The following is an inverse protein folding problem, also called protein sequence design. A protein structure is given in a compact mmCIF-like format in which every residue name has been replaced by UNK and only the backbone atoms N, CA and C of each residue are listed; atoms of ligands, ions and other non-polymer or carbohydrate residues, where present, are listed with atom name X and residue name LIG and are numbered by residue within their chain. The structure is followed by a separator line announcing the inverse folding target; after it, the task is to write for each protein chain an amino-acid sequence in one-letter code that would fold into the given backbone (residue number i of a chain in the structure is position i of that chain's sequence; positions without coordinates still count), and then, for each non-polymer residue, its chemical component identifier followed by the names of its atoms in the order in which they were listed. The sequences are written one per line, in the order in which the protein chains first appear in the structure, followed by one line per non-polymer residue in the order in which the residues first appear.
data_IF_000521959370
#
_entry.id   IF_000521959370
#
_cell.length_a   1.000
_cell.length_b   1.000
_cell.length_c   1.000
_cell.angle_alpha   90.00
_cell.angle_beta   90.00
_cell.angle_gamma   90.00
#
_symmetry.space_group_name_H-M   'P 1'
#
loop_
_entity.id
_entity.type
_entity.pdbx_description
1 polymer ?
#
# COMPACT_ATOMS: atom_id res chain seq x y z
N UNK A 1 5.61 -32.58 -36.99
CA UNK A 1 6.30 -31.07 -36.57
C UNK A 1 7.82 -31.68 -36.80
N UNK A 2 9.03 -31.13 -37.01
CA UNK A 2 10.28 -31.98 -36.42
C UNK A 2 10.61 -31.90 -35.08
N UNK A 3 11.10 -33.07 -34.44
CA UNK A 3 11.84 -32.72 -33.15
C UNK A 3 12.87 -31.32 -32.72
N UNK A 4 13.02 -30.99 -33.70
CA UNK A 4 13.95 -29.64 -33.36
C UNK A 4 12.90 -28.53 -32.86
N UNK A 5 11.83 -28.66 -33.62
CA UNK A 5 10.72 -27.44 -34.07
C UNK A 5 10.01 -26.98 -32.62
N UNK A 6 9.69 -28.26 -32.22
CA UNK A 6 9.20 -28.92 -30.63
C UNK A 6 10.15 -28.49 -29.93
N UNK A 7 11.49 -28.60 -30.16
CA UNK A 7 12.38 -28.07 -28.77
C UNK A 7 12.33 -26.74 -28.77
N UNK A 8 12.64 -25.78 -29.57
CA UNK A 8 12.38 -24.36 -30.12
C UNK A 8 11.79 -24.22 -29.37
N UNK A 9 10.34 -24.86 -29.79
CA UNK A 9 9.04 -24.03 -29.07
C UNK A 9 8.91 -24.02 -27.89
N UNK A 10 9.40 -24.88 -27.14
CA UNK A 10 9.50 -25.37 -25.23
C UNK A 10 10.61 -24.55 -24.93
N UNK A 11 11.59 -24.53 -25.36
CA UNK A 11 12.80 -23.30 -24.86
C UNK A 11 12.10 -21.58 -25.03
N UNK A 12 11.61 -21.03 -26.19
CA UNK A 12 10.70 -20.23 -26.42
C UNK A 12 9.93 -19.62 -24.97
N UNK A 13 8.95 -20.90 -25.36
CA UNK A 13 7.96 -20.69 -23.95
C UNK A 13 8.45 -20.83 -22.37
N UNK A 14 9.39 -21.32 -22.09
CA UNK A 14 10.11 -21.61 -20.79
C UNK A 14 10.69 -20.05 -20.57
N UNK A 15 11.38 -19.70 -21.41
CA UNK A 15 12.25 -17.95 -21.85
C UNK A 15 10.86 -17.08 -21.01
N UNK A 16 9.92 -17.71 -21.89
CA UNK A 16 8.76 -16.24 -21.85
C UNK A 16 7.97 -16.72 -20.27
N UNK A 17 7.77 -17.99 -19.55
CA UNK A 17 7.21 -18.37 -18.62
C UNK A 17 8.18 -17.70 -17.47
N UNK A 18 9.98 -17.76 -17.20
CA UNK A 18 10.35 -17.37 -16.71
C UNK A 18 11.03 -15.52 -16.72
N UNK A 19 10.72 -14.88 -17.76
CA UNK A 19 10.52 -13.66 -18.14
C UNK A 19 9.39 -12.66 -17.31
N UNK A 20 8.11 -13.95 -17.15
CA UNK A 20 6.95 -12.70 -16.64
C UNK A 20 6.69 -12.87 -15.32
N UNK A 21 7.77 -13.65 -14.36
CA UNK A 21 7.83 -13.55 -12.81
C UNK A 21 8.77 -12.19 -12.68
N UNK A 22 9.02 -11.25 -13.53
CA UNK A 22 9.95 -10.04 -13.17
C UNK A 22 9.00 -8.56 -13.39
N UNK A 23 8.28 -8.76 -14.10
CA UNK A 23 7.20 -7.33 -13.71
C UNK A 23 6.43 -6.80 -12.73
N UNK A 24 6.53 -5.57 -12.35
CA UNK A 24 6.02 -4.94 -11.40
C UNK A 24 4.45 -5.17 -11.13
N UNK A 25 3.91 -5.41 -10.00
CA UNK A 25 2.59 -5.78 -9.88
C UNK A 25 1.77 -4.72 -10.17
N UNK A 26 1.16 -4.87 -11.62
CA UNK A 26 0.14 -3.80 -12.22
C UNK A 26 -0.91 -4.08 -11.06
N UNK A 27 -1.95 -3.14 -10.31
CA UNK A 27 -2.96 -3.17 -9.41
C UNK A 27 -3.85 -3.00 -10.50
N UNK A 28 -4.93 -3.45 -10.89
CA UNK A 28 -6.20 -2.81 -11.33
C UNK A 28 -7.19 -2.81 -10.57
N UNK A 29 -7.49 -1.56 -10.99
CA UNK A 29 -8.39 -0.61 -10.09
C UNK A 29 -9.43 -0.10 -11.02
N UNK A 30 -10.29 0.83 -9.88
CA UNK A 30 -11.61 1.69 -10.75
C UNK A 30 -11.94 2.85 -10.15
N UNK A 31 -12.24 3.92 -10.75
CA UNK A 31 -12.29 4.98 -9.57
C UNK A 31 -13.57 4.96 -8.80
N UNK A 32 -13.47 5.13 -7.70
CA UNK A 32 -14.90 5.24 -6.89
C UNK A 32 -16.07 6.76 -6.84
N UNK A 33 -17.01 6.00 -7.37
CA UNK A 33 -18.17 6.20 -7.74
C UNK A 33 -19.13 5.76 -7.28
N UNK A 34 -20.26 6.43 -6.56
CA UNK A 34 -21.19 6.02 -5.25
C UNK A 34 -22.42 5.49 -6.84
N UNK A 35 -22.31 5.60 -7.64
CA UNK A 35 -23.65 5.18 -7.95
C UNK A 35 -23.26 3.48 -8.42
N UNK A 36 -22.23 3.46 -8.40
CA UNK A 36 -21.52 1.98 -8.71
C UNK A 36 -21.34 0.71 -7.30
N UNK A 37 -21.21 1.51 -6.02
CA UNK A 37 -21.50 1.09 -4.70
C UNK A 37 -22.79 -0.20 -4.67
N UNK A 38 -21.47 -1.23 -4.85
CA UNK A 38 -22.54 -2.62 -4.28
C UNK A 38 -23.25 -2.57 -3.54
N UNK A 39 -22.80 -2.34 -2.15
CA UNK A 39 -23.86 -2.19 -0.62
C UNK A 39 -23.44 -0.87 0.23
N UNK A 40 -24.61 -0.28 0.27
CA UNK A 40 -25.23 1.24 1.24
C UNK A 40 -25.54 0.73 2.39
N UNK A 41 -25.82 -0.64 2.94
CA UNK A 41 -26.57 -0.99 4.19
C UNK A 41 -25.69 -1.00 5.01
N UNK A 42 -24.08 -1.51 4.99
CA UNK A 42 -23.21 -1.47 5.67
C UNK A 42 -22.70 -0.06 6.16
N UNK A 43 -21.59 -0.08 7.67
CA UNK A 43 -21.26 1.12 7.61
C UNK A 43 -19.39 0.85 7.31
N UNK A 44 -19.07 1.70 6.43
CA UNK A 44 -17.73 1.41 5.78
C UNK A 44 -17.18 3.07 5.80
N UNK A 45 -15.48 2.91 5.78
CA UNK A 45 -14.92 3.98 5.52
C UNK A 45 -14.00 3.20 4.09
N UNK A 46 -13.59 3.92 3.21
CA UNK A 46 -12.64 3.38 2.08
C UNK A 46 -11.97 4.60 1.67
N UNK A 47 -10.88 4.31 1.60
CA UNK A 47 -9.77 5.27 0.92
C UNK A 47 -9.31 5.41 -0.61
N UNK A 48 -9.10 5.24 -1.28
CA UNK A 48 -8.24 5.41 -3.03
C UNK A 48 -7.82 6.87 -3.15
N UNK A 49 -6.05 6.43 -3.84
CA UNK A 49 -5.21 7.47 -4.00
C UNK A 49 -4.40 6.98 -4.90
N UNK A 50 -4.23 7.41 -5.91
CA UNK A 50 -3.68 7.15 -7.28
C UNK A 50 -2.83 8.17 -7.54
N UNK A 51 -1.38 8.05 -7.68
CA UNK A 51 -0.33 9.02 -8.63
C UNK A 51 0.49 8.28 -9.67
N UNK A 52 -0.02 8.81 -10.68
CA UNK A 52 0.52 8.52 -11.64
C UNK A 52 1.58 9.09 -12.72
N UNK A 53 3.13 8.79 -13.04
CA UNK A 53 3.60 9.48 -14.12
C UNK A 53 3.08 9.32 -14.80
N UNK A 54 2.31 10.33 -16.04
CA UNK A 54 1.99 10.11 -17.46
C UNK A 54 2.46 9.40 -18.26
N UNK A 55 2.34 8.03 -18.37
CA UNK A 55 2.67 7.30 -19.43
C UNK A 55 1.91 7.55 -20.69
N UNK A 56 2.48 8.12 -21.47
CA UNK A 56 1.32 8.98 -22.52
C UNK A 56 0.07 7.79 -23.69
N UNK A 57 0.82 6.57 -23.53
CA UNK A 57 -0.39 5.41 -23.90
C UNK A 57 -1.22 5.09 -23.32
N UNK A 58 -0.95 4.71 -22.03
CA UNK A 58 -1.62 3.87 -21.53
C UNK A 58 -2.82 4.70 -20.30
N UNK A 59 -2.77 5.99 -20.63
CA UNK A 59 -3.63 6.81 -19.15
C UNK A 59 -4.16 7.50 -19.67
N UNK A 60 -4.52 8.24 -20.82
CA UNK A 60 -5.15 9.32 -21.39
C UNK A 60 -6.65 9.21 -21.21
N UNK A 61 -7.41 8.10 -20.81
CA UNK A 61 -8.91 8.44 -20.37
C UNK A 61 -9.34 8.34 -18.83
N UNK A 62 -7.88 8.62 -18.05
CA UNK A 62 -8.23 8.05 -16.86
C UNK A 62 -7.11 9.41 -15.53
N UNK A 63 -8.16 9.89 -14.96
CA UNK A 63 -7.20 10.93 -13.71
C UNK A 63 -6.01 10.59 -13.16
N UNK A 64 -4.90 11.03 -13.05
CA UNK A 64 -3.64 10.37 -13.05
C UNK A 64 -3.34 10.76 -11.71
N UNK A 65 -3.85 11.76 -10.95
CA UNK A 65 -4.09 12.21 -9.85
C UNK A 65 -4.91 12.81 -9.02
N UNK A 66 -5.64 11.37 -8.48
CA UNK A 66 -7.00 11.54 -7.68
C UNK A 66 -7.00 10.82 -6.38
N UNK A 67 -7.36 11.46 -5.30
CA UNK A 67 -7.64 11.21 -4.12
C UNK A 67 -9.38 10.44 -3.90
N UNK A 68 -9.59 9.80 -3.16
CA UNK A 68 -11.19 9.58 -2.64
C UNK A 68 -11.06 9.00 -1.52
N UNK A 69 -12.32 9.27 -0.60
CA UNK A 69 -12.86 8.87 0.77
C UNK A 69 -13.72 8.71 0.54
N UNK A 70 -14.47 7.70 0.91
CA UNK A 70 -16.10 7.46 0.94
C UNK A 70 -16.38 6.86 2.27
N UNK A 71 -17.35 7.55 2.75
CA UNK A 71 -17.73 7.24 3.95
C UNK A 71 -19.18 6.54 3.80
N UNK A 72 -19.25 5.17 4.21
CA UNK A 72 -20.83 5.13 4.72
C UNK A 72 -21.20 4.84 6.17
N UNK A 73 -22.22 5.71 6.32
CA UNK A 73 -22.65 5.06 7.74
C UNK A 73 -23.89 5.60 7.44
N UNK A 74 -24.95 4.86 8.33
CA UNK A 74 -26.60 4.40 8.39
C UNK A 74 -27.18 4.62 6.87
N UNK A 75 -26.91 4.22 6.10
CA UNK A 75 -27.04 3.89 4.82
C UNK A 75 -27.13 5.69 3.81
N UNK A 76 -26.35 6.41 4.37
CA UNK A 76 -25.91 7.78 4.20
C UNK A 76 -24.19 7.13 3.16
N UNK A 77 -23.96 7.99 1.95
CA UNK A 77 -22.90 8.00 1.16
C UNK A 77 -22.44 9.12 1.32
N UNK A 78 -21.54 9.51 1.53
CA UNK A 78 -20.25 10.72 1.74
C UNK A 78 -18.70 10.41 0.69
N UNK A 79 -19.10 11.07 -0.30
CA UNK A 79 -17.94 10.97 -1.17
C UNK A 79 -17.52 12.23 -1.48
N UNK A 80 -16.12 12.28 -1.07
CA UNK A 80 -15.04 13.44 -1.10
C UNK A 80 -13.94 13.14 -2.18
N UNK A 81 -13.77 13.95 -3.23
CA UNK A 81 -12.33 13.75 -4.37
C UNK A 81 -11.74 14.90 -3.79
N UNK A 82 -10.56 14.78 -3.84
CA UNK A 82 -9.33 15.63 -4.32
C UNK A 82 -8.42 15.39 -5.29
N UNK A 83 -8.26 16.73 -6.14
CA UNK A 83 -7.57 16.43 -7.40
C UNK A 83 -8.74 16.03 -9.00
N UNK A 84 -9.89 16.25 -8.36
CA UNK A 84 -11.04 15.97 -9.17
C UNK A 84 -11.26 16.92 -10.26
N UNK A 85 -11.31 17.10 -11.25
CA UNK A 85 -11.55 17.69 -12.77
C UNK A 85 -12.84 17.11 -13.33
N UNK A 86 -13.59 18.23 -13.50
CA UNK A 86 -15.25 18.04 -14.36
C UNK A 86 -14.52 17.30 -16.00
N UNK A 87 -15.22 16.16 -16.20
CA UNK A 87 -14.83 15.24 -17.19
C UNK A 87 -15.11 16.24 -18.34
N UNK A 88 -15.98 17.01 -18.81
CA UNK A 88 -16.76 18.36 -19.26
C UNK A 88 -15.34 18.79 -20.13
N UNK A 89 -15.13 19.46 -18.80
CA UNK A 89 -13.65 20.47 -19.28
C UNK A 89 -12.61 19.68 -19.83
N UNK A 90 -12.23 18.57 -19.19
CA UNK A 90 -11.44 17.66 -19.76
C UNK A 90 -11.50 17.41 -21.51
N UNK A 91 -12.45 17.12 -21.31
CA UNK A 91 -12.74 16.97 -22.61
C UNK A 91 -12.67 17.57 -24.01
N UNK A 92 -13.39 18.99 -23.57
CA UNK A 92 -12.97 20.30 -24.19
C UNK A 92 -11.65 21.05 -24.40
N UNK A 93 -11.04 20.81 -23.47
CA UNK A 93 -9.19 21.13 -23.32
C UNK A 93 -8.59 19.74 -24.25
N UNK A 94 -9.25 18.71 -24.30
CA UNK A 94 -8.86 17.70 -25.33
C UNK A 94 -9.22 18.00 -26.12
N UNK A 95 -10.49 18.21 -27.17
CA UNK A 95 -10.75 18.61 -28.44
C UNK A 95 -9.96 20.11 -28.72
N UNK A 96 -9.98 20.89 -27.96
CA UNK A 96 -9.30 22.17 -28.10
C UNK A 96 -7.39 21.83 -28.36
N UNK A 97 -6.95 21.04 -27.68
CA UNK A 97 -5.32 21.24 -27.76
C UNK A 97 -5.05 19.57 -29.11
N UNK A 98 -6.27 18.89 -29.79
CA UNK A 98 -6.17 18.05 -30.82
C UNK A 98 -6.52 19.20 -32.19
N UNK A 99 -7.30 19.95 -31.77
CA UNK A 99 -7.79 20.96 -32.66
C UNK A 99 -6.08 21.95 -33.10
N UNK A 100 -5.59 22.16 -32.16
CA UNK A 100 -4.20 23.05 -31.80
C UNK A 100 -3.46 22.17 -32.17
N UNK A 101 -3.16 20.96 -32.96
CA UNK A 101 -1.80 19.84 -33.26
C UNK A 101 -0.84 20.21 -31.79
N UNK A 102 -1.39 20.33 -31.13
CA UNK A 102 -0.23 20.39 -29.65
C UNK A 102 -0.20 18.65 -29.10
N UNK A 103 0.93 18.58 -29.04
CA UNK A 103 1.72 17.37 -28.18
C UNK A 103 0.41 16.46 -27.32
N UNK A 104 -0.84 16.47 -26.96
CA UNK A 104 -1.32 15.80 -25.83
C UNK A 104 -0.87 15.20 -24.92
N UNK A 105 0.31 15.66 -24.04
CA UNK A 105 1.28 15.37 -23.15
C UNK A 105 1.18 16.06 -22.36
N UNK A 106 0.49 15.35 -21.44
CA UNK A 106 0.53 15.62 -19.67
C UNK A 106 -0.28 17.27 -19.13
N UNK A 107 -0.98 17.43 -20.27
CA UNK A 107 -1.97 18.69 -19.76
C UNK A 107 -3.81 18.30 -19.82
N UNK A 108 -3.74 17.32 -19.96
CA UNK A 108 -5.53 17.01 -19.76
C UNK A 108 -6.03 17.87 -18.21
N UNK A 109 -5.28 17.29 -17.55
CA UNK A 109 -5.88 17.48 -16.32
C UNK A 109 -5.19 18.32 -15.68
N UNK A 110 -5.88 19.42 -14.47
CA UNK A 110 -5.65 20.94 -14.36
C UNK A 110 -5.00 20.59 -12.27
N UNK A 111 -5.93 19.76 -12.25
CA UNK A 111 -5.66 19.81 -10.52
C UNK A 111 -5.44 18.84 -10.21
N UNK A 112 -4.26 18.94 -9.17
CA UNK A 112 -3.41 18.05 -8.63
C UNK A 112 -4.33 17.51 -7.13
N UNK A 113 -3.76 16.71 -6.38
CA UNK A 113 -3.71 16.63 -5.20
C UNK A 113 -2.80 17.44 -4.25
N UNK A 114 -3.69 18.24 -3.55
CA UNK A 114 -3.31 19.09 -2.79
C UNK A 114 -3.98 18.90 -1.56
N UNK A 115 -4.62 17.69 -0.88
CA UNK A 115 -5.37 17.35 0.36
C UNK A 115 -6.89 18.32 0.55
N UNK A 116 -6.85 19.06 0.17
CA UNK A 116 -8.48 19.73 -0.50
C UNK A 116 -9.30 19.02 -1.15
N UNK A 117 -10.63 18.82 -0.73
CA UNK A 117 -11.26 17.97 -1.49
C UNK A 117 -11.85 19.24 -2.57
N UNK A 118 -12.24 18.52 -4.10
CA UNK A 118 -12.51 19.74 -4.69
C UNK A 118 -14.28 18.88 -5.16
N UNK A 119 -14.54 17.97 -4.95
CA UNK A 119 -15.57 17.01 -4.85
C UNK A 119 -16.10 17.13 -3.59
N UNK A 120 -17.37 17.37 -3.95
CA UNK A 120 -18.41 16.32 -2.20
C UNK A 120 -19.78 16.04 -3.18
N UNK A 121 -20.18 14.78 -2.72
CA UNK A 121 -21.39 14.17 -2.89
C UNK A 121 -21.72 13.58 -1.83
N UNK A 122 -23.20 13.90 -1.56
CA UNK A 122 -23.55 13.16 -0.51
C UNK A 122 -25.18 12.67 -0.69
N UNK A 123 -25.50 11.60 -0.49
CA UNK A 123 -26.33 10.94 -0.90
C UNK A 123 -27.00 9.72 0.48
N UNK A 124 -28.35 9.78 0.23
CA UNK A 124 -29.15 9.17 1.39
C UNK A 124 -29.71 7.88 0.51
N UNK A 125 -29.54 6.48 0.80
CA UNK A 125 -30.00 5.58 -0.51
C UNK A 125 -30.01 5.36 -1.49
N UNK A 126 -29.19 6.35 -1.97
CA UNK A 126 -28.58 6.35 -3.66
C UNK A 126 -29.69 7.89 -4.41
N UNK A 127 -30.00 8.49 -3.00
CA UNK A 127 -30.62 9.79 -3.95
C UNK A 127 -29.53 10.84 -3.45
N UNK A 128 -29.55 11.56 -4.05
CA UNK A 128 -28.57 12.65 -4.52
C UNK A 128 -29.45 13.81 -3.20
N UNK A 129 -28.73 14.04 -2.45
CA UNK A 129 -28.86 15.00 -1.25
C UNK A 129 -28.19 16.40 -2.13
N UNK A 130 -26.50 16.23 -1.99
CA UNK A 130 -25.94 17.20 -2.29
C UNK A 130 -25.09 17.13 -2.82
N UNK A 131 -24.56 17.80 -4.63
CA UNK A 131 -23.30 17.86 -4.31
C UNK A 131 -22.67 18.87 -5.23
N UNK A 132 -21.53 19.03 -4.54
CA UNK A 132 -20.61 20.63 -4.69
C UNK A 132 -19.28 19.73 -5.00
N UNK A 133 -18.89 20.86 -6.12
CA UNK A 133 -18.00 21.06 -6.87
C UNK A 133 -17.67 22.29 -5.98
N UNK A 134 -16.69 21.97 -5.14
CA UNK A 134 -15.52 23.26 -4.24
C UNK A 134 -14.50 23.76 -5.25
N UNK A 135 -15.35 24.64 -6.01
CA UNK A 135 -14.39 25.89 -6.43
C UNK A 135 -14.06 26.45 -5.68
N UNK A 136 -12.84 27.23 -5.00
CA UNK A 136 -12.14 28.22 -4.18
C UNK A 136 -12.69 29.47 -4.32
N UNK A 137 -13.53 29.76 -4.85
CA UNK A 137 -14.06 31.32 -5.15
C UNK A 137 -15.51 31.95 -4.26
N UNK A 138 -15.99 30.68 -4.00
CA UNK A 138 -17.73 31.19 -3.33
C UNK A 138 -18.18 30.74 -1.82
N UNK A 139 -17.26 30.19 -1.42
CA UNK A 139 -18.14 29.39 -0.14
C UNK A 139 -16.63 28.97 0.65
N UNK A 140 -15.48 30.44 1.42
CA UNK A 140 -14.90 29.73 2.31
C UNK A 140 -14.62 29.34 3.10
N UNK A 141 -16.16 29.37 4.21
CA UNK A 141 -16.20 29.09 5.41
C UNK A 141 -16.65 27.42 5.80
N UNK A 142 -17.49 27.20 4.68
CA UNK A 142 -18.36 25.44 4.26
C UNK A 142 -17.09 24.63 3.67
N UNK A 143 -16.26 25.12 2.70
CA UNK A 143 -15.32 24.36 2.20
C UNK A 143 -13.97 24.44 3.06
N UNK A 144 -13.94 25.33 3.77
CA UNK A 144 -12.79 25.03 4.92
C UNK A 144 -12.81 23.48 6.02
N UNK A 145 -14.38 23.88 6.32
CA UNK A 145 -14.55 22.82 7.41
C UNK A 145 -14.94 21.42 6.93
N UNK A 146 -14.79 21.23 5.24
CA UNK A 146 -14.78 20.09 4.92
C UNK A 146 -13.40 19.68 4.61
N UNK A 147 -12.39 20.20 4.61
CA UNK A 147 -11.40 20.43 3.83
C UNK A 147 -10.58 19.49 5.37
N UNK A 148 -10.98 20.59 6.33
CA UNK A 148 -10.42 20.07 7.27
C UNK A 148 -11.28 18.62 8.21
N UNK A 149 -12.38 18.40 7.60
CA UNK A 149 -13.01 16.75 8.26
C UNK A 149 -12.43 15.94 7.42
N UNK A 150 -12.03 16.02 6.29
CA UNK A 150 -11.35 15.45 4.86
C UNK A 150 -10.10 14.69 5.52
N UNK A 151 -9.17 15.88 5.68
CA UNK A 151 -7.57 15.91 5.72
C UNK A 151 -8.04 14.56 6.92
N UNK A 152 -8.52 14.96 8.12
CA UNK A 152 -8.66 14.56 9.97
C UNK A 152 -9.09 12.83 9.81
N UNK A 153 -10.29 12.73 8.88
CA UNK A 153 -10.45 11.21 8.52
C UNK A 153 -9.69 10.66 7.90
N UNK A 154 -8.96 11.11 6.82
CA UNK A 154 -7.90 10.31 6.00
C UNK A 154 -6.75 10.13 6.93
N UNK A 155 -6.36 10.96 7.46
CA UNK A 155 -5.01 10.61 8.00
C UNK A 155 -5.17 10.16 9.39
N UNK A 156 -6.25 9.90 9.89
CA UNK A 156 -6.92 9.18 11.53
C UNK A 156 -7.27 7.70 10.45
N UNK A 157 -7.61 7.60 9.70
CA UNK A 157 -7.73 6.19 9.29
C UNK A 157 -6.29 5.20 8.68
N UNK A 158 -5.99 5.97 7.61
CA UNK A 158 -4.42 5.58 7.33
C UNK A 158 -3.50 5.16 8.64
N UNK A 159 -3.42 5.94 9.71
CA UNK A 159 -2.72 5.75 10.64
C UNK A 159 -3.48 4.43 11.39
N UNK A 160 -4.45 4.40 11.52
CA UNK A 160 -5.16 2.74 11.97
C UNK A 160 -4.76 2.01 11.55
N UNK A 161 -4.71 1.76 10.18
CA UNK A 161 -4.53 0.47 9.16
C UNK A 161 -2.75 0.31 9.46
N UNK A 162 -1.39 1.77 9.35
CA UNK A 162 -0.70 1.43 9.57
C UNK A 162 0.04 1.08 11.03
N UNK A 163 -0.96 1.63 11.58
CA UNK A 163 -0.64 0.54 13.29
C UNK A 163 -0.66 -0.90 13.27
N UNK A 164 -1.94 -1.32 13.00
CA UNK A 164 -2.27 -2.44 12.89
C UNK A 164 -1.30 -3.19 12.23
N UNK A 165 -0.58 -2.87 10.97
CA UNK A 165 0.37 -3.58 9.96
C UNK A 165 1.18 -3.65 10.45
N UNK A 166 1.76 -2.66 11.78
CA UNK A 166 3.25 -2.50 12.31
C UNK A 166 3.07 -3.60 13.43
N UNK A 167 1.80 -3.91 13.91
CA UNK A 167 1.48 -5.12 14.97
C UNK A 167 1.77 -6.27 14.45
N UNK A 168 1.19 -6.30 13.10
CA UNK A 168 1.60 -7.56 12.30
C UNK A 168 2.88 -8.01 12.46
N UNK A 169 4.00 -7.05 11.78
CA UNK A 169 5.30 -6.93 11.85
C UNK A 169 5.83 -7.92 12.62
N UNK A 170 5.39 -6.92 14.09
CA UNK A 170 5.80 -7.24 15.59
C UNK A 170 5.31 -9.36 16.13
N UNK A 171 4.44 -9.58 15.80
CA UNK A 171 3.72 -10.92 15.88
C UNK A 171 3.96 -11.49 14.42
N UNK A 172 5.15 -11.53 13.48
CA UNK A 172 5.34 -11.95 12.72
C UNK A 172 4.75 -13.67 12.65
N UNK A 173 5.40 -14.22 13.92
CA UNK A 173 4.53 -15.79 14.38
C UNK A 173 3.76 -16.39 13.67
N UNK A 174 2.47 -15.05 14.19
CA UNK A 174 1.14 -15.37 14.00
C UNK A 174 -0.15 -14.81 12.29
N UNK A 175 1.15 -13.94 12.13
CA UNK A 175 0.65 -12.75 10.94
C UNK A 175 0.72 -13.41 9.80
N UNK A 176 1.67 -14.74 8.82
CA UNK A 176 1.74 -14.83 7.92
C UNK A 176 2.78 -13.92 6.80
N UNK A 177 3.52 -13.23 7.65
CA UNK A 177 4.19 -12.22 7.10
C UNK A 177 5.15 -12.79 5.88
N UNK A 178 4.73 -12.31 4.88
CA UNK A 178 5.57 -12.71 3.33
C UNK A 178 6.44 -11.32 3.05
N UNK A 179 7.60 -11.44 3.35
CA UNK A 179 8.35 -10.28 2.48
C UNK A 179 9.40 -10.68 1.78
N UNK A 180 8.97 -10.12 0.44
CA UNK A 180 9.96 -10.77 -1.03
C UNK A 180 10.75 -9.61 -1.12
N UNK A 181 11.92 -9.57 -1.46
CA UNK A 181 12.90 -8.57 -1.89
C UNK A 181 13.71 -9.33 -3.36
N UNK A 182 13.35 -8.54 -4.55
CA UNK A 182 13.70 -8.59 -6.29
C UNK A 182 14.57 -7.40 -6.47
N UNK A 183 15.79 -7.80 -6.85
CA UNK A 183 17.09 -7.12 -7.62
C UNK A 183 15.87 -6.53 -8.91
N UNK A 184 16.01 -4.96 -9.07
CA UNK A 184 15.78 -4.01 -9.83
C UNK A 184 16.53 -3.96 -11.18
N UNK A 185 15.87 -4.17 -12.26
CA UNK A 185 16.62 -4.38 -13.78
C UNK A 185 17.69 -3.66 -14.09
N UNK A 186 18.94 -3.11 -13.72
CA UNK A 186 19.85 -2.35 -13.83
C UNK A 186 19.65 -1.85 -15.92
N UNK A 187 20.06 -0.64 -16.28
CA UNK A 187 20.54 -0.49 -17.65
C UNK A 187 22.09 -1.30 -17.53
N UNK A 188 22.09 -1.87 -18.95
CA UNK A 188 23.59 -2.59 -18.92
C UNK A 188 24.85 -1.92 -18.60
N UNK A 189 24.77 -0.57 -18.44
CA UNK A 189 25.78 0.42 -18.56
C UNK A 189 25.58 1.05 -17.10
N UNK A 190 24.92 0.86 -16.47
CA UNK A 190 24.66 1.45 -15.21
C UNK A 190 25.92 0.38 -13.77
N UNK A 191 26.80 1.10 -13.56
CA UNK A 191 27.84 0.71 -12.43
C UNK A 191 27.21 0.93 -11.01
N UNK A 192 25.81 1.12 -10.88
CA UNK A 192 25.92 1.77 -9.66
C UNK A 192 25.72 0.57 -8.48
N UNK A 193 25.00 0.49 -7.14
CA UNK A 193 24.52 0.07 -6.20
C UNK A 193 23.42 -0.86 -6.97
N UNK A 194 23.17 -2.23 -6.58
CA UNK A 194 21.81 -2.66 -7.22
C UNK A 194 20.83 -2.72 -6.37
N UNK A 195 19.82 -1.94 -6.37
CA UNK A 195 18.00 -1.80 -5.68
C UNK A 195 17.26 -3.09 -5.56
N UNK A 196 17.09 -2.87 -5.09
CA UNK A 196 15.97 -4.16 -4.57
C UNK A 196 14.65 -3.22 -4.12
N UNK A 197 13.19 -3.80 -5.19
CA UNK A 197 12.00 -3.54 -4.71
C UNK A 197 12.03 -4.70 -3.43
N UNK A 198 11.01 -4.09 -2.74
CA UNK A 198 10.38 -4.80 -1.14
C UNK A 198 9.01 -4.92 -1.02
N UNK A 199 8.87 -5.64 -1.00
CA UNK A 199 7.11 -5.93 -0.74
C UNK A 199 7.27 -6.57 0.28
N UNK A 200 6.05 -6.61 1.30
CA UNK A 200 5.75 -7.12 2.60
C UNK A 200 3.87 -7.49 2.46
N UNK A 201 3.77 -8.70 2.32
CA UNK A 201 2.02 -8.91 2.68
C UNK A 201 1.97 -9.81 3.96
N UNK A 202 1.19 -9.28 4.50
CA UNK A 202 0.77 -9.63 5.70
C UNK A 202 -1.17 -9.90 5.89
N UNK A 203 -1.33 -11.32 6.75
CA UNK A 203 -3.10 -11.52 6.94
C UNK A 203 -3.54 -11.66 8.31
N UNK A 204 -4.06 -10.35 8.70
CA UNK A 204 -4.90 -10.91 10.01
C UNK A 204 -5.96 -12.18 10.00
N UNK A 205 -6.31 -12.23 11.51
CA UNK A 205 -7.12 -13.15 11.74
C UNK A 205 -8.67 -13.23 11.19
N UNK A 206 -8.96 -11.91 11.24
CA UNK A 206 -10.27 -11.61 10.51
C UNK A 206 -10.55 -11.69 9.18
N UNK A 207 -9.01 -12.07 8.37
CA UNK A 207 -9.47 -11.71 6.91
C UNK A 207 -9.01 -10.93 5.75
N UNK A 208 -8.26 -10.04 6.92
CA UNK A 208 -8.09 -8.73 6.13
C UNK A 208 -6.71 -8.86 5.73
N UNK A 209 -6.49 -8.21 4.40
CA UNK A 209 -4.97 -8.46 3.23
C UNK A 209 -4.23 -7.28 3.90
N UNK A 210 -3.38 -6.85 4.18
CA UNK A 210 -2.16 -5.75 4.14
C UNK A 210 -1.28 -5.91 2.97
N UNK A 211 -0.53 -4.66 2.27
CA UNK A 211 -0.14 -5.48 1.21
C UNK A 211 0.71 -3.39 1.52
N UNK A 212 2.22 -3.63 1.37
CA UNK A 212 3.04 -2.45 1.12
C UNK A 212 4.41 -2.77 0.12
N UNK A 213 4.78 -1.88 -0.80
CA UNK A 213 5.44 -1.89 -2.08
C UNK A 213 6.42 -0.80 -1.91
N UNK A 214 7.95 -0.77 -2.03
CA UNK A 214 8.72 -0.14 -2.39
C UNK A 214 9.22 -0.59 -3.29
N UNK A 215 8.58 0.26 -5.03
CA UNK A 215 8.76 0.13 -6.32
C UNK A 215 10.44 0.26 -6.57
N UNK A 216 10.87 1.30 -6.52
CA UNK A 216 12.00 1.92 -6.86
C UNK A 216 13.45 1.30 -6.37
N UNK A 217 13.16 0.96 -4.89
CA UNK A 217 14.19 0.56 -3.83
C UNK A 217 15.23 1.55 -3.22
N UNK A 218 14.08 2.95 -3.15
CA UNK A 218 14.48 4.30 -2.48
C UNK A 218 14.73 3.15 -0.35
N UNK A 219 13.48 3.09 -0.02
CA UNK A 219 13.34 2.56 1.33
C UNK A 219 12.09 3.12 1.35
N UNK A 220 11.27 4.04 0.33
CA UNK A 220 10.00 4.71 0.76
C UNK A 220 9.23 3.84 0.37
N UNK A 221 7.98 3.57 0.85
CA UNK A 221 6.84 2.73 0.66
C UNK A 221 6.07 3.77 0.01
N UNK A 222 5.20 3.49 -1.31
CA UNK A 222 4.93 4.38 -2.39
C UNK A 222 3.93 3.71 -2.43
N UNK A 223 3.36 2.21 -2.14
CA UNK A 223 2.36 1.68 -2.40
C UNK A 223 1.79 1.10 -1.39
N UNK A 224 0.66 0.88 -0.69
CA UNK A 224 -0.21 0.30 0.60
C UNK A 224 -1.87 0.18 0.28
N UNK A 225 -1.86 -0.45 0.54
CA UNK A 225 -2.78 -1.58 0.47
C UNK A 225 -3.69 -2.16 1.32
N UNK A 226 -4.64 -2.20 1.69
CA UNK A 226 -5.59 -3.11 2.53
C UNK A 226 -7.11 -3.18 2.10
N UNK A 227 -7.10 -4.93 1.67
CA UNK A 227 -8.18 -5.26 1.04
C UNK A 227 -9.01 -6.53 2.21
N UNK A 228 -10.21 -6.38 2.08
CA UNK A 228 -11.27 -7.44 3.12
C UNK A 228 -12.00 -8.21 1.81
N UNK A 229 -11.80 -9.27 2.11
CA UNK A 229 -12.56 -10.50 0.97
C UNK A 229 -14.14 -10.50 1.29
N UNK A 230 -15.02 -9.62 1.38
CA UNK A 230 -16.37 -9.69 1.83
C UNK A 230 -17.05 -9.47 0.75
N UNK A 231 -16.45 -9.25 -0.55
CA UNK A 231 -17.19 -8.99 -1.50
C UNK A 231 -17.64 -7.14 -2.12
N UNK A 232 -17.62 -6.39 -0.85
CA UNK A 232 -17.74 -4.87 -1.20
C UNK A 232 -16.63 -4.37 -2.85
N UNK A 233 -17.47 -4.01 -3.14
CA UNK A 233 -16.68 -3.18 -4.34
C UNK A 233 -17.66 -2.24 -4.89
N UNK A 234 -16.77 -1.40 -5.79
CA UNK A 234 -17.53 -0.46 -6.70
C UNK A 234 -17.45 -0.54 -8.06
N UNK A 235 -17.65 -1.85 -8.12
CA UNK A 235 -17.48 -2.33 -9.98
C UNK A 235 -16.58 -2.83 -10.03
N UNK A 236 -17.02 -3.83 -11.22
CA UNK A 236 -15.79 -4.71 -11.60
C UNK A 236 -14.20 -3.74 -12.04
N UNK A 237 -13.24 -4.82 -11.14
CA UNK A 237 -11.86 -4.62 -10.95
C UNK A 237 -11.91 -3.28 -10.19
N UNK A 238 -12.77 -3.02 -9.52
CA UNK A 238 -12.66 -1.44 -8.30
C UNK A 238 -10.66 -1.90 -7.43
N UNK A 239 -10.14 -2.71 -7.51
CA UNK A 239 -9.19 -3.04 -6.26
C UNK A 239 -9.29 -2.85 -5.28
N UNK A 240 -8.37 -3.17 -4.21
CA UNK A 240 -8.83 -3.07 -2.93
C UNK A 240 -9.63 -2.46 -2.33
N UNK A 241 -10.84 -2.66 -1.29
CA UNK A 241 -11.96 -2.44 -0.83
C UNK A 241 -11.72 -1.34 0.29
N UNK A 242 -10.81 -0.95 1.22
CA UNK A 242 -10.77 -0.18 2.35
C UNK A 242 -10.06 0.60 2.40
N UNK A 243 -8.27 0.29 1.93
CA UNK A 243 -7.33 1.50 1.48
C UNK A 243 -6.65 0.69 0.20
N UNK A 244 -6.55 1.79 -0.44
CA UNK A 244 -5.60 1.97 -2.20
C UNK A 244 -4.80 2.95 -1.99
N UNK A 245 -3.33 2.74 -1.90
CA UNK A 245 -2.59 4.41 -2.35
C UNK A 245 -1.38 3.28 -3.08
N UNK A 246 -1.29 4.23 -4.35
CA UNK A 246 -0.48 3.55 -5.58
C UNK A 246 -0.15 4.46 -5.85
N UNK A 247 1.16 4.38 -5.91
CA UNK A 247 2.76 5.65 -6.31
C UNK A 247 2.04 6.72 -5.96
N UNK A 248 2.39 6.88 -4.10
CA UNK A 248 2.12 8.29 -3.94
C UNK A 248 3.00 9.42 -3.71
N UNK A 249 3.08 10.46 -3.92
CA UNK A 249 4.08 10.92 -4.06
C UNK A 249 3.88 12.30 -2.53
N UNK A 250 2.63 12.53 -2.19
CA UNK A 250 2.35 13.44 -1.16
C UNK A 250 3.38 13.01 -0.32
N UNK A 251 4.15 13.73 0.53
CA UNK A 251 5.24 13.77 2.05
C UNK A 251 4.00 13.38 2.94
N UNK A 252 2.55 14.36 3.20
CA UNK A 252 2.10 13.79 4.57
C UNK A 252 1.96 12.41 4.32
N UNK A 253 1.64 11.26 3.26
CA UNK A 253 1.30 10.09 3.01
C UNK A 253 2.85 9.74 3.23
N UNK A 254 3.37 9.82 2.78
CA UNK A 254 4.78 9.60 2.90
C UNK A 254 5.05 8.92 4.15
N UNK A 255 5.20 10.37 5.61
CA UNK A 255 5.77 10.32 6.47
C UNK A 255 4.80 9.17 7.27
N UNK A 256 3.82 8.28 6.87
CA UNK A 256 2.48 7.91 7.84
C UNK A 256 3.10 6.06 7.15
N UNK A 257 3.49 6.45 5.61
CA UNK A 257 3.25 4.75 5.28
C UNK A 257 5.04 3.91 4.83
N UNK A 258 6.02 5.56 4.69
CA UNK A 258 7.05 5.50 4.10
C UNK A 258 8.02 4.46 4.60
N UNK A 259 8.15 3.98 5.59
CA UNK A 259 9.14 3.08 6.84
C UNK A 259 8.73 1.66 6.54
N UNK A 260 7.57 1.43 6.54
CA UNK A 260 6.85 0.21 6.23
C UNK A 260 7.55 -1.19 5.58
N UNK A 261 7.73 -0.36 4.44
CA UNK A 261 8.69 -1.41 3.88
C UNK A 261 10.16 -2.16 4.18
N UNK A 262 11.06 -0.73 4.56
CA UNK A 262 11.97 -1.39 5.87
C UNK A 262 11.83 -2.10 6.80
N UNK A 263 10.65 -0.88 7.81
CA UNK A 263 10.37 -1.80 8.81
C UNK A 263 10.31 -3.35 8.51
N UNK A 264 8.94 -3.86 7.66
CA UNK A 264 8.80 -5.29 7.74
C UNK A 264 10.28 -6.05 7.01
N UNK A 265 11.28 -5.11 6.21
CA UNK A 265 12.43 -6.52 5.95
C UNK A 265 13.48 -6.24 7.20
N UNK A 266 13.73 -5.14 7.68
CA UNK A 266 14.59 -4.81 8.68
C UNK A 266 14.51 -5.55 10.36
N UNK A 267 13.11 -5.42 10.31
CA UNK A 267 12.47 -5.56 11.67
C UNK A 267 12.13 -4.11 12.20
N UNK A 268 10.92 -4.33 13.40
CA UNK A 268 10.80 -2.95 14.08
C UNK A 268 11.53 -2.90 15.18
N UNK A 269 11.86 -1.30 16.05
CA UNK A 269 12.73 -1.22 17.09
C UNK A 269 11.99 -1.92 18.23
N UNK A 270 10.81 -1.91 18.26
CA UNK A 270 9.48 -2.70 18.87
C UNK A 270 10.01 -4.39 19.20
N UNK A 271 10.28 -4.98 18.03
CA UNK A 271 10.61 -6.37 17.78
C UNK A 271 11.93 -6.69 18.45
N UNK A 272 12.79 -5.34 18.01
CA UNK A 272 14.31 -5.62 18.55
C UNK A 272 14.29 -5.53 19.94
N UNK A 273 13.72 -4.80 20.71
CA UNK A 273 13.76 -4.33 22.62
C UNK A 273 13.08 -6.10 22.77
N UNK A 274 12.27 -6.41 22.39
CA UNK A 274 11.38 -7.74 22.59
C UNK A 274 12.89 -9.15 22.66
N UNK A 275 13.31 -8.71 21.62
CA UNK A 275 14.12 -10.03 21.42
C UNK A 275 15.19 -9.61 22.63
N UNK A 276 15.71 -8.41 22.52
CA UNK A 276 16.81 -8.37 23.50
C UNK A 276 16.48 -8.97 24.80
N UNK A 277 15.24 -8.31 25.52
CA UNK A 277 14.95 -9.21 26.79
C UNK A 277 14.61 -10.03 26.85
N UNK A 278 14.22 -11.46 25.81
CA UNK A 278 14.60 -12.65 25.56
C UNK A 278 16.12 -13.35 25.31
N UNK A 279 16.53 -12.39 25.23
CA UNK A 279 17.84 -12.86 24.90
C UNK A 279 19.05 -12.88 26.33
N UNK A 280 18.26 -11.83 26.97
CA UNK A 280 19.15 -11.58 28.44
C UNK A 280 18.26 -12.44 29.20
N UNK A 281 17.59 -13.20 29.17
CA UNK A 281 16.65 -14.47 29.74
C UNK A 281 17.50 -15.31 29.42
N UNK A 282 17.75 -15.92 28.27
CA UNK A 282 18.46 -16.81 27.71
C UNK A 282 19.86 -17.13 28.21
N UNK A 283 20.45 -16.00 28.02
CA UNK A 283 21.72 -15.60 28.86
C UNK A 283 21.65 -16.41 30.36
N UNK A 284 20.68 -15.97 31.02
CA UNK A 284 20.45 -16.73 32.44
C UNK A 284 20.73 -18.36 32.80
N UNK A 285 19.49 -18.45 31.43
CA UNK A 285 18.68 -20.10 31.29
C UNK A 285 19.96 -21.07 30.89
N UNK A 286 21.03 -20.18 30.11
CA UNK A 286 21.61 -21.71 29.50
C UNK A 286 22.36 -22.04 30.64
N UNK A 287 22.99 -21.60 31.24
CA UNK A 287 24.00 -21.90 32.36
C UNK A 287 23.12 -23.36 33.27
N UNK A 288 21.93 -23.12 33.38
CA UNK A 288 21.04 -24.12 34.20
C UNK A 288 20.89 -25.08 33.40
N UNK A 289 20.57 -24.90 31.83
CA UNK A 289 20.41 -25.80 31.03
C UNK A 289 21.46 -27.07 30.94
N UNK A 290 23.05 -26.36 30.56
CA UNK A 290 24.86 -26.53 30.72
C UNK A 290 25.02 -28.03 31.86
N UNK A 291 24.40 -27.21 33.44
CA UNK A 291 24.11 -28.11 34.35
C UNK A 291 23.12 -29.12 33.98
N UNK A 292 22.09 -29.20 33.99
CA UNK A 292 21.38 -29.98 34.22
C UNK A 292 21.48 -31.19 32.85
N UNK A 293 22.30 -30.52 31.65
CA UNK A 293 22.56 -31.59 30.55
C UNK A 293 23.99 -32.58 31.37
N UNK A 294 25.07 -31.83 31.63
CA UNK A 294 26.06 -32.72 32.54
C UNK A 294 25.86 -32.77 34.00
N UNK A 295 24.76 -34.28 34.19
CA UNK A 295 25.19 -35.00 34.72
C UNK A 295 26.19 -35.95 35.44
N UNK A 296 26.70 -34.99 36.22
CA UNK A 296 28.35 -35.11 36.82
C UNK A 296 27.89 -36.30 38.45
N UNK A 297 28.72 -36.99 38.25
CA UNK A 297 28.78 -38.25 39.37
C UNK A 297 29.53 -37.47 40.48
N UNK A 298 28.61 -37.39 42.06
CA UNK A 298 29.00 -36.90 43.48
C UNK A 298 31.07 -36.76 43.76
N UNK A 299 31.53 -37.86 43.13
CA UNK A 299 32.87 -37.81 43.10
C UNK A 299 33.74 -36.90 42.25
N UNK A 300 33.33 -36.62 40.91
CA UNK A 300 33.86 -35.42 40.21
C UNK A 300 33.57 -34.19 40.72
N UNK A 301 32.20 -33.80 41.31
CA UNK A 301 31.60 -32.30 41.70
C UNK A 301 32.54 -32.27 42.81
N UNK A 302 33.25 -32.87 43.69
CA UNK A 302 33.38 -32.76 44.39
C UNK A 302 35.40 -32.47 44.51
N UNK A 303 35.57 -33.34 43.49
CA UNK A 303 37.19 -33.05 42.82
C UNK A 303 37.48 -31.19 41.95
N UNK A 304 35.74 -30.90 41.76
CA UNK A 304 35.85 -29.91 40.77
C UNK A 304 35.92 -28.37 42.12
N UNK A 305 35.59 -28.40 43.04
CA UNK A 305 34.66 -27.58 43.91
C UNK A 305 35.97 -27.69 44.63
N UNK A 306 37.08 -28.46 45.45
CA UNK A 306 38.50 -28.28 45.81
C UNK A 306 39.45 -27.85 45.14
N UNK A 307 39.31 -28.01 43.73
CA UNK A 307 40.47 -27.26 42.58
C UNK A 307 40.13 -26.07 42.69
N UNK A 308 39.16 -25.27 42.84
CA UNK A 308 38.61 -23.73 42.61
C UNK A 308 38.82 -23.09 43.75
N UNK A 309 39.38 -23.59 44.91
CA UNK A 309 39.93 -22.53 45.88
C UNK A 309 41.39 -22.16 45.94
N UNK A 310 42.07 -22.56 45.04
CA UNK A 310 43.41 -21.53 44.65
C UNK A 310 43.11 -20.50 44.30
#
# INVERSE_FOLDING_TARGET
MSNKKFRIFAIIFFVFAFLANGLPKDFIYKDMAIENISRYHEDRIAYQQVEYVIDPEEHQNQDTSLASLLIIKDKRMYLFKDGYDDPKIVEQNRIIKEMENSLLYNVLWEREIDGKPDYLVITDRRTEILKKIVVSDKNENLSDKYAEFYTKMRDSFIQKHVNIFRGLMVNRKDSELKVIRKPIPKKLRDNGLTKYMISATAKTKDGLLYYAEDADGDGVTETFTVELPDGFNWGYQSGPNIIFIYKNKQENIKAMIGKLTKEAYEGTDEEENIILKQFNQLDKEIPILMDDLIKMDLETERVMKEGTTK
#
